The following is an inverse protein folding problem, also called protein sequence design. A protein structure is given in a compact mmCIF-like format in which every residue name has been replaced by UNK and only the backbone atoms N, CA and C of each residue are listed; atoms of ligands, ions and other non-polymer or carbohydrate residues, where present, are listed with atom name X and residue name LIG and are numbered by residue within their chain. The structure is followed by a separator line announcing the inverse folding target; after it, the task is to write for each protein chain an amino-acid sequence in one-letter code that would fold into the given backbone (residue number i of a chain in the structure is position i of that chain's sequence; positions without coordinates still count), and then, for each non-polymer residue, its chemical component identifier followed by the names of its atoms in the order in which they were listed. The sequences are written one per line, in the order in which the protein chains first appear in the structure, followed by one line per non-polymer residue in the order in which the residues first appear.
data_IF_636154178897
#
_entry.id   IF_636154178897
#
_cell.length_a   1.000
_cell.length_b   1.000
_cell.length_c   1.000
_cell.angle_alpha   90.00
_cell.angle_beta   90.00
_cell.angle_gamma   90.00
#
_symmetry.space_group_name_H-M   'P 1'
#
loop_
_entity.id
_entity.type
_entity.pdbx_description
1 polymer ?
#
# COMPACT_ATOMS: atom_id res chain seq x y z
N UNK A 1 41.67 15.41 -55.77
CA UNK A 1 41.35 15.17 -54.28
C UNK A 1 40.61 14.05 -54.35
N UNK A 2 41.42 12.91 -54.12
CA UNK A 2 40.54 11.62 -53.33
C UNK A 2 39.36 11.90 -52.64
N UNK A 3 38.30 11.66 -52.60
CA UNK A 3 37.24 11.26 -51.33
C UNK A 3 37.46 10.78 -50.42
N UNK A 4 37.39 11.19 -49.00
CA UNK A 4 37.28 10.45 -48.32
C UNK A 4 36.81 8.95 -48.24
N UNK A 5 37.20 8.10 -47.65
CA UNK A 5 36.93 6.71 -47.78
C UNK A 5 35.36 6.70 -47.12
N UNK A 6 34.65 6.66 -48.21
CA UNK A 6 33.06 6.99 -47.90
C UNK A 6 32.45 5.76 -47.36
N UNK A 7 32.61 5.55 -45.97
CA UNK A 7 31.81 4.80 -44.76
C UNK A 7 33.15 3.90 -43.93
N UNK A 8 32.39 4.09 -42.87
CA UNK A 8 33.12 2.73 -41.80
C UNK A 8 31.93 1.68 -41.80
N UNK A 9 32.74 0.54 -41.95
CA UNK A 9 32.46 -0.73 -41.31
C UNK A 9 31.99 -0.96 -39.86
N UNK A 10 30.66 -0.88 -39.94
CA UNK A 10 29.78 -1.25 -38.77
C UNK A 10 30.64 -2.34 -37.85
N UNK A 11 30.69 -3.52 -38.39
CA UNK A 11 31.30 -4.56 -37.89
C UNK A 11 32.80 -4.48 -37.35
N UNK A 12 33.36 -3.68 -37.83
CA UNK A 12 35.05 -3.02 -37.38
C UNK A 12 34.84 -2.24 -36.34
N UNK A 13 33.51 -1.93 -35.97
CA UNK A 13 33.20 -0.80 -34.45
C UNK A 13 33.68 -1.65 -33.13
N UNK A 14 34.78 -1.07 -32.01
CA UNK A 14 34.82 -1.15 -31.32
C UNK A 14 33.24 -1.74 -30.11
N UNK A 15 33.09 -2.53 -29.33
CA UNK A 15 31.64 -2.56 -28.50
C UNK A 15 32.75 -1.86 -27.45
N UNK A 16 31.10 -0.91 -27.01
CA UNK A 16 31.39 0.18 -25.90
C UNK A 16 30.30 -0.79 -25.00
N UNK A 17 30.61 -0.42 -23.66
CA UNK A 17 29.66 -0.96 -22.52
C UNK A 17 28.50 0.42 -22.73
N UNK A 18 29.07 1.54 -22.53
CA UNK A 18 28.28 3.07 -22.23
C UNK A 18 28.73 3.86 -23.48
N UNK A 19 28.22 5.02 -23.23
CA UNK A 19 27.82 5.87 -24.18
C UNK A 19 29.08 6.65 -24.32
N UNK A 20 30.16 7.19 -24.56
CA UNK A 20 31.26 7.99 -24.31
C UNK A 20 30.40 9.34 -24.15
N UNK A 21 31.39 10.18 -23.27
CA UNK A 21 30.73 11.42 -22.70
C UNK A 21 30.87 12.18 -24.38
N UNK A 22 30.17 13.67 -24.27
CA UNK A 22 29.65 14.34 -25.52
C UNK A 22 29.26 13.61 -26.53
N UNK A 23 28.87 12.08 -26.92
CA UNK A 23 28.86 11.36 -27.92
C UNK A 23 26.88 11.44 -27.79
N UNK A 24 26.45 11.05 -29.06
CA UNK A 24 25.18 10.76 -29.38
C UNK A 24 24.48 9.72 -29.73
N UNK A 25 23.39 9.03 -29.42
CA UNK A 25 23.13 7.69 -30.08
C UNK A 25 22.37 8.09 -31.81
N UNK A 26 22.72 6.91 -32.90
CA UNK A 26 22.30 7.12 -33.93
C UNK A 26 21.13 6.11 -34.13
N UNK A 27 20.26 6.02 -34.41
CA UNK A 27 18.91 5.13 -34.69
C UNK A 27 18.55 5.37 -36.31
N UNK A 28 18.55 4.33 -37.05
CA UNK A 28 18.66 4.01 -38.68
C UNK A 28 17.30 3.33 -38.89
N UNK A 29 16.26 4.03 -39.48
CA UNK A 29 15.14 3.01 -39.78
C UNK A 29 16.00 1.88 -41.07
N UNK A 30 15.82 0.47 -40.67
CA UNK A 30 16.59 -0.27 -41.62
C UNK A 30 16.38 -0.63 -43.02
N UNK A 31 15.07 -0.17 -43.45
CA UNK A 31 14.27 -0.58 -44.54
C UNK A 31 14.36 1.51 -45.64
N UNK A 32 14.32 2.78 -44.74
CA UNK A 32 14.35 3.86 -45.68
C UNK A 32 15.74 4.85 -45.63
N UNK A 33 16.24 3.93 -44.72
CA UNK A 33 17.61 5.27 -44.13
C UNK A 33 17.70 5.98 -43.30
N UNK A 34 16.41 6.91 -43.57
CA UNK A 34 15.92 7.67 -42.63
C UNK A 34 16.32 7.16 -41.10
N UNK A 35 16.63 8.50 -40.90
CA UNK A 35 17.49 8.23 -38.94
C UNK A 35 17.08 9.82 -37.97
N UNK A 36 17.48 9.27 -36.98
CA UNK A 36 17.78 10.62 -36.16
C UNK A 36 19.44 10.44 -34.96
N UNK A 37 19.52 11.48 -34.33
CA UNK A 37 20.24 11.47 -33.25
C UNK A 37 19.47 11.60 -32.37
N UNK A 38 20.09 10.86 -30.68
CA UNK A 38 19.41 10.95 -29.62
C UNK A 38 20.35 11.23 -28.37
N UNK A 39 20.60 12.15 -27.70
CA UNK A 39 21.51 12.19 -26.32
C UNK A 39 20.92 11.28 -25.22
N UNK A 40 22.36 10.86 -24.69
CA UNK A 40 22.16 10.12 -23.32
C UNK A 40 20.79 10.33 -22.53
N UNK A 41 20.87 11.81 -22.21
CA UNK A 41 19.99 12.66 -21.45
C UNK A 41 18.43 12.12 -22.04
N UNK A 42 17.87 12.40 -23.12
CA UNK A 42 16.84 12.29 -23.70
C UNK A 42 16.63 11.16 -23.84
N UNK A 43 17.40 10.18 -24.22
CA UNK A 43 17.04 8.40 -24.02
C UNK A 43 16.44 8.08 -22.77
N UNK A 44 17.45 8.68 -21.71
CA UNK A 44 17.05 8.36 -20.65
C UNK A 44 15.25 8.74 -19.95
N UNK A 45 15.51 9.52 -20.53
CA UNK A 45 14.22 10.75 -19.77
C UNK A 45 12.91 9.65 -21.06
N UNK A 46 13.19 9.33 -21.59
CA UNK A 46 12.12 8.44 -22.94
C UNK A 46 12.21 7.07 -21.73
N UNK A 47 13.14 6.40 -21.55
CA UNK A 47 13.03 5.30 -21.04
C UNK A 47 12.27 5.22 -19.69
N UNK A 48 12.67 6.20 -18.74
CA UNK A 48 11.94 6.31 -17.50
C UNK A 48 10.68 6.36 -17.49
N UNK A 49 10.37 7.83 -18.62
CA UNK A 49 8.71 8.21 -18.92
C UNK A 49 7.62 6.60 -19.29
N UNK A 50 8.35 5.72 -19.94
CA UNK A 50 7.75 4.27 -20.68
C UNK A 50 7.74 3.57 -19.66
N UNK A 51 8.41 3.32 -18.49
CA UNK A 51 8.60 2.40 -17.79
C UNK A 51 7.73 3.02 -16.63
N UNK A 52 7.47 4.23 -16.00
CA UNK A 52 6.94 4.34 -15.27
C UNK A 52 5.46 4.74 -15.26
N UNK A 53 5.12 4.77 -16.55
CA UNK A 53 3.88 4.64 -17.27
C UNK A 53 3.14 3.35 -17.56
N UNK A 54 3.67 2.34 -17.89
CA UNK A 54 3.47 1.43 -17.43
C UNK A 54 3.13 0.45 -16.35
N UNK A 55 2.14 -0.11 -16.94
CA UNK A 55 0.97 -0.98 -16.11
C UNK A 55 1.56 -2.52 -15.91
N UNK A 56 2.00 -2.84 -14.16
CA UNK A 56 2.24 -3.95 -13.99
C UNK A 56 1.34 -4.79 -13.40
N UNK A 57 1.36 -6.12 -13.76
CA UNK A 57 0.67 -7.16 -12.72
C UNK A 57 0.88 -8.10 -11.96
N UNK A 58 0.45 -6.70 -10.63
CA UNK A 58 0.89 -7.49 -9.46
C UNK A 58 0.08 -8.16 -8.71
N UNK A 59 0.38 -9.22 -7.36
CA UNK A 59 -0.81 -9.57 -6.58
C UNK A 59 -1.70 -8.59 -6.29
N UNK A 60 -1.64 -7.26 -5.96
CA UNK A 60 -2.51 -6.85 -5.16
C UNK A 60 -3.46 -6.21 -6.41
N UNK A 61 -3.09 -6.34 -7.84
CA UNK A 61 -4.18 -6.00 -9.16
C UNK A 61 -3.07 -5.44 -10.02
N UNK A 62 -3.44 -4.38 -11.07
CA UNK A 62 -2.68 -3.94 -12.00
C UNK A 62 -1.99 -2.48 -11.90
N UNK A 63 -1.26 -2.20 -11.61
CA UNK A 63 -0.70 -0.97 -11.05
C UNK A 63 0.57 -0.35 -11.55
N UNK A 64 0.88 0.92 -11.69
CA UNK A 64 2.00 1.75 -12.24
C UNK A 64 2.80 1.01 -10.93
N UNK A 65 4.46 1.41 -11.29
CA UNK A 65 5.34 1.66 -10.18
C UNK A 65 4.94 2.65 -9.09
N UNK A 66 4.60 3.93 -9.22
CA UNK A 66 4.41 4.95 -8.56
C UNK A 66 3.13 4.59 -8.17
N UNK A 67 2.06 4.03 -8.33
CA UNK A 67 0.99 3.57 -7.69
C UNK A 67 1.02 2.65 -6.65
N UNK A 68 1.86 1.17 -6.98
CA UNK A 68 2.65 0.20 -6.08
C UNK A 68 3.23 0.60 -4.98
N UNK A 69 3.83 1.97 -5.40
CA UNK A 69 5.27 2.48 -3.96
C UNK A 69 3.76 3.39 -3.30
N UNK A 70 3.18 4.09 -3.96
CA UNK A 70 2.10 4.65 -3.13
C UNK A 70 1.68 3.82 -1.73
N UNK A 71 0.71 2.94 -2.73
CA UNK A 71 0.14 1.79 -2.01
C UNK A 71 0.99 1.16 -0.90
N UNK A 72 2.34 0.88 -1.19
CA UNK A 72 3.29 -0.02 -0.41
C UNK A 72 3.52 0.86 1.27
N UNK A 73 3.62 2.33 0.85
CA UNK A 73 3.81 3.71 1.77
C UNK A 73 2.33 3.99 2.33
N UNK A 74 1.19 3.73 2.11
CA UNK A 74 -0.38 4.11 2.74
C UNK A 74 -0.32 2.95 3.25
N UNK A 75 0.44 1.43 3.57
CA UNK A 75 -0.07 0.57 4.16
C UNK A 75 0.59 0.49 5.32
N UNK A 76 1.69 0.76 5.63
CA UNK A 76 2.95 1.06 6.96
C UNK A 76 2.70 2.23 7.85
N UNK A 77 1.78 1.84 8.50
CA UNK A 77 1.60 2.61 9.87
C UNK A 77 0.49 3.63 9.79
N UNK A 78 -0.52 3.53 9.36
CA UNK A 78 -1.94 4.20 9.24
C UNK A 78 -2.48 3.66 11.08
N UNK A 79 -3.09 4.74 11.38
CA UNK A 79 -3.83 5.11 12.34
C UNK A 79 -5.24 4.83 11.71
N UNK A 80 -5.82 3.51 12.46
CA UNK A 80 -7.19 2.93 11.62
C UNK A 80 -8.29 3.33 12.91
N UNK A 81 -9.15 4.25 12.83
CA UNK A 81 -10.51 4.48 13.32
C UNK A 81 -11.37 4.37 12.78
N UNK A 82 -12.03 3.36 13.79
CA UNK A 82 -13.73 2.55 12.99
C UNK A 82 -14.87 3.00 14.27
N UNK A 83 -15.57 3.60 13.47
CA UNK A 83 -16.90 3.69 14.56
C UNK A 83 -18.15 3.08 14.18
N UNK A 84 -18.44 2.14 15.17
CA UNK A 84 -19.77 1.32 14.53
C UNK A 84 -21.08 1.75 15.92
N UNK A 85 -22.28 2.09 15.79
CA UNK A 85 -23.69 2.20 16.32
C UNK A 85 -24.51 1.09 16.24
N UNK A 86 -24.90 0.88 17.17
CA UNK A 86 -26.34 -0.06 17.23
C UNK A 86 -27.24 0.86 17.68
N UNK A 87 -28.80 0.55 15.93
CA UNK A 87 -29.83 1.08 16.70
C UNK A 87 -31.12 0.45 17.91
N UNK A 88 -32.23 0.79 17.17
CA UNK A 88 -33.49 0.23 18.34
C UNK A 88 -33.51 -1.14 17.84
N UNK A 89 -32.79 -2.25 17.34
CA UNK A 89 -32.81 -3.79 17.39
C UNK A 89 -32.14 -4.56 17.79
N UNK A 90 -31.40 -4.32 19.18
CA UNK A 90 -30.72 -5.33 19.64
C UNK A 90 -29.07 -5.09 18.69
N UNK A 91 -28.10 -4.83 19.42
CA UNK A 91 -26.54 -5.01 18.83
C UNK A 91 -25.40 -5.96 19.33
N UNK A 92 -24.81 -6.95 18.97
CA UNK A 92 -23.53 -6.79 18.98
C UNK A 92 -22.85 -5.92 18.10
N UNK A 93 -21.87 -4.84 18.13
CA UNK A 93 -21.17 -5.03 17.59
C UNK A 93 -19.93 -5.30 17.19
N UNK A 94 -19.33 -5.76 15.69
CA UNK A 94 -18.82 -6.65 15.42
C UNK A 94 -17.69 -5.92 14.88
N UNK A 95 -16.60 -6.28 15.46
CA UNK A 95 -15.24 -5.41 14.09
C UNK A 95 -14.15 -6.84 13.70
N UNK A 96 -13.46 -6.47 12.79
CA UNK A 96 -12.84 -7.35 12.42
C UNK A 96 -11.57 -6.87 11.95
N UNK A 97 -10.66 -7.81 12.10
CA UNK A 97 -9.09 -7.47 12.02
C UNK A 97 -8.52 -8.44 11.17
N UNK A 98 -6.97 -7.99 11.30
CA UNK A 98 -6.28 -8.74 10.28
C UNK A 98 -4.49 -9.09 11.12
N UNK A 99 -4.62 -9.77 11.49
CA UNK A 99 -2.90 -9.81 11.66
C UNK A 99 -3.43 -9.64 13.44
N UNK A 100 -1.75 -8.68 13.57
CA UNK A 100 -1.51 -8.01 15.23
C UNK A 100 -2.53 -6.75 15.26
N UNK A 101 -2.63 -6.54 16.14
CA UNK A 101 -3.39 -5.45 16.76
C UNK A 101 -2.92 -4.63 18.14
N UNK A 102 -2.71 -3.61 17.95
CA UNK A 102 -3.11 -3.17 19.07
C UNK A 102 -4.20 -1.28 19.50
N UNK A 103 -5.35 -1.47 19.90
CA UNK A 103 -6.56 -0.88 19.72
C UNK A 103 -6.74 -0.49 21.42
N UNK A 104 -7.19 0.54 20.89
CA UNK A 104 -7.91 1.27 22.56
C UNK A 104 -9.32 1.63 21.49
N UNK A 105 -10.67 0.79 22.52
CA UNK A 105 -11.87 0.48 22.31
C UNK A 105 -12.12 1.66 23.50
N UNK A 106 -13.03 2.70 22.38
CA UNK A 106 -13.75 3.69 23.51
C UNK A 106 -15.69 2.93 22.79
N UNK A 107 -16.10 3.03 24.08
CA UNK A 107 -17.07 2.46 24.22
C UNK A 107 -18.98 4.04 24.93
N UNK A 108 -19.78 3.88 24.42
CA UNK A 108 -20.86 4.64 25.02
C UNK A 108 -21.78 4.02 24.95
N UNK A 109 -22.62 3.84 25.89
CA UNK A 109 -23.94 3.05 26.18
C UNK A 109 -25.42 4.05 26.53
N UNK A 110 -25.71 3.31 25.82
CA UNK A 110 -27.47 4.18 26.14
C UNK A 110 -27.58 3.50 27.49
N UNK A 111 -28.12 4.38 28.43
CA UNK A 111 -28.35 4.04 30.04
C UNK A 111 -27.67 3.65 31.14
N UNK A 112 -26.24 3.63 30.27
CA UNK A 112 -25.00 3.32 30.96
C UNK A 112 -23.53 3.50 31.03
N UNK A 113 -22.52 3.59 32.03
CA UNK A 113 -21.85 4.27 31.95
C UNK A 113 -20.50 3.60 30.29
N UNK A 114 -20.22 4.96 30.36
CA UNK A 114 -19.11 4.66 29.00
C UNK A 114 -17.75 4.01 29.68
N UNK A 115 -17.08 3.04 28.71
CA UNK A 115 -16.08 2.60 29.00
C UNK A 115 -14.86 2.57 28.19
N UNK A 116 -13.91 2.54 28.22
CA UNK A 116 -12.29 2.37 27.44
C UNK A 116 -11.58 1.26 27.88
N UNK A 117 -10.95 0.41 26.94
CA UNK A 117 -10.41 -1.14 26.88
C UNK A 117 -9.26 -1.23 26.08
N UNK A 118 -8.24 -1.71 26.75
CA UNK A 118 -6.99 -1.62 25.46
C UNK A 118 -6.97 -3.45 25.38
N UNK A 119 -7.09 -3.34 23.99
CA UNK A 119 -7.06 -4.79 22.95
C UNK A 119 -5.87 -5.05 22.24
N UNK A 120 -5.14 -6.29 22.79
CA UNK A 120 -3.98 -6.47 22.47
C UNK A 120 -4.34 -7.89 21.64
N UNK A 121 -3.82 -7.82 20.79
CA UNK A 121 -3.93 -9.43 19.73
C UNK A 121 -2.29 -9.64 18.74
N UNK A 122 -1.64 -10.82 18.94
CA UNK A 122 -0.33 -10.84 18.59
C UNK A 122 0.06 -11.96 17.49
N UNK A 123 0.79 -12.20 16.96
CA UNK A 123 0.66 -12.88 15.46
C UNK A 123 0.60 -14.25 15.87
N UNK A 124 0.25 -14.88 17.55
CA UNK A 124 0.03 -16.29 17.73
C UNK A 124 -1.44 -16.05 18.10
N UNK A 125 -2.07 -15.74 17.33
CA UNK A 125 -3.28 -15.47 17.88
C UNK A 125 -3.88 -15.48 19.52
N UNK A 126 -2.90 -15.21 20.16
CA UNK A 126 -3.23 -15.06 21.74
C UNK A 126 -3.47 -13.55 21.96
N UNK A 127 -4.16 -12.91 22.68
CA UNK A 127 -5.14 -11.48 23.07
C UNK A 127 -4.67 -11.58 24.35
N UNK A 128 -4.84 -10.37 24.80
CA UNK A 128 -5.40 -9.73 26.12
C UNK A 128 -6.47 -8.22 25.72
N UNK A 129 -7.18 -8.53 27.13
CA UNK A 129 -8.07 -7.51 27.00
C UNK A 129 -8.07 -6.61 28.37
N UNK A 130 -7.33 -5.34 28.39
CA UNK A 130 -7.69 -4.66 29.76
C UNK A 130 -8.38 -3.51 29.65
N UNK A 131 -9.22 -3.43 30.71
CA UNK A 131 -9.70 -2.26 31.08
C UNK A 131 -8.94 -0.99 31.49
N UNK A 132 -9.28 0.00 30.94
CA UNK A 132 -8.76 1.42 31.21
C UNK A 132 -10.02 1.61 32.09
N UNK A 133 -10.92 2.03 31.66
CA UNK A 133 -11.68 2.35 32.61
C UNK A 133 -13.01 2.49 32.75
N UNK A 134 -13.89 2.68 33.43
CA UNK A 134 -15.37 2.72 33.44
C UNK A 134 -16.48 1.62 33.88
N UNK A 135 -17.60 1.04 33.07
CA UNK A 135 -18.18 0.44 33.41
C UNK A 135 -17.42 -1.31 33.00
N UNK A 136 -17.80 -1.70 33.15
CA UNK A 136 -18.02 -3.47 32.28
C UNK A 136 -19.12 -4.05 31.33
N UNK A 137 -18.18 -5.00 30.45
CA UNK A 137 -19.00 -5.12 29.29
C UNK A 137 -18.09 -6.81 28.69
N UNK A 138 -18.80 -7.74 28.68
CA UNK A 138 -18.33 -8.98 28.21
C UNK A 138 -17.30 -9.07 26.70
N UNK A 139 -16.41 -8.43 26.21
CA UNK A 139 -15.52 -8.26 25.40
C UNK A 139 -14.96 -9.54 24.93
N UNK A 140 -15.93 -10.20 24.05
CA UNK A 140 -15.25 -11.13 22.97
C UNK A 140 -14.33 -11.30 21.67
N UNK A 141 -13.23 -11.53 21.85
CA UNK A 141 -12.08 -12.21 20.91
C UNK A 141 -12.19 -13.24 20.41
N UNK A 142 -12.72 -13.46 19.07
CA UNK A 142 -12.30 -14.69 18.48
C UNK A 142 -11.31 -15.17 17.26
N UNK A 143 -10.69 -15.57 17.70
CA UNK A 143 -9.31 -15.46 16.94
C UNK A 143 -9.52 -16.43 15.78
N UNK A 144 -10.17 -17.44 15.27
CA UNK A 144 -10.69 -18.44 13.82
C UNK A 144 -11.17 -17.21 12.92
N UNK A 145 -12.66 -16.29 13.52
CA UNK A 145 -12.85 -15.76 12.70
C UNK A 145 -12.06 -14.27 12.52
N UNK A 146 -11.33 -13.78 13.20
CA UNK A 146 -10.28 -12.76 13.39
C UNK A 146 -11.33 -11.29 14.00
N UNK A 147 -11.91 -11.94 14.67
CA UNK A 147 -13.14 -10.58 15.23
C UNK A 147 -13.21 -10.23 16.52
N UNK A 148 -13.44 -9.16 17.07
CA UNK A 148 -13.96 -8.18 17.95
C UNK A 148 -15.34 -7.97 18.35
N UNK A 149 -16.04 -8.40 19.32
CA UNK A 149 -17.58 -8.24 19.76
C UNK A 149 -17.87 -7.59 21.13
N UNK A 150 -18.78 -6.57 20.74
CA UNK A 150 -18.86 -5.28 21.69
C UNK A 150 -20.35 -5.90 22.07
N UNK A 151 -20.83 -6.68 23.08
CA UNK A 151 -22.28 -7.01 23.56
C UNK A 151 -22.99 -5.19 23.95
N UNK A 152 -23.75 -4.77 23.11
CA UNK A 152 -24.18 -3.32 23.91
C UNK A 152 -25.71 -3.36 23.46
N UNK A 153 -26.27 -2.01 24.08
CA UNK A 153 -27.50 -1.84 24.33
C UNK A 153 -27.78 -1.29 22.92
N UNK A 154 -28.86 -0.99 22.75
CA UNK A 154 -29.54 -0.10 21.91
C UNK A 154 -29.26 1.02 21.92
N UNK A 155 -28.86 2.24 20.91
CA UNK A 155 -28.10 3.65 20.61
C UNK A 155 -27.00 3.39 21.27
N UNK A 156 -26.05 2.37 21.26
CA UNK A 156 -24.56 2.64 22.13
C UNK A 156 -24.15 2.67 21.07
N UNK A 157 -22.24 3.13 20.91
CA UNK A 157 -21.66 3.45 19.96
C UNK A 157 -20.21 2.72 20.46
N UNK A 158 -19.26 2.09 19.36
CA UNK A 158 -17.66 1.92 19.85
C UNK A 158 -16.99 2.55 19.17
N UNK A 159 -16.05 3.48 19.26
CA UNK A 159 -15.30 3.75 18.22
C UNK A 159 -13.74 2.91 18.65
N UNK A 160 -13.11 1.84 17.59
CA UNK A 160 -12.00 1.64 17.71
C UNK A 160 -10.97 2.67 17.10
N UNK A 161 -9.67 2.49 17.95
CA UNK A 161 -8.38 3.23 17.45
C UNK A 161 -7.34 2.03 17.29
N UNK A 162 -6.74 2.02 16.50
CA UNK A 162 -5.33 0.87 16.43
C UNK A 162 -4.19 1.71 15.40
N UNK A 163 -3.27 0.99 15.58
CA UNK A 163 -2.01 1.00 14.91
C UNK A 163 -1.59 0.45 14.80
N UNK A 164 -1.24 -0.16 13.35
CA UNK A 164 -0.86 -1.34 12.52
C UNK A 164 -1.34 -1.69 11.44
N UNK A 165 -0.52 -2.27 10.53
CA UNK A 165 -1.26 -3.10 9.43
C UNK A 165 -1.82 -3.75 9.25
N UNK A 166 -3.07 -3.81 10.30
CA UNK A 166 -4.66 -4.51 10.06
C UNK A 166 -5.69 -4.05 9.79
N UNK A 167 -6.10 -4.62 8.91
CA UNK A 167 -7.49 -3.78 8.18
C UNK A 167 -8.53 -3.96 9.33
N UNK A 168 -8.68 -3.24 10.26
CA UNK A 168 -9.91 -2.90 10.96
C UNK A 168 -10.94 -2.36 10.24
N UNK A 169 -11.96 -3.29 10.48
CA UNK A 169 -13.41 -2.78 9.74
C UNK A 169 -15.00 -2.76 10.89
#
# INVERSE_FOLDING_TARGET
MALPQDGQDANGLTKVTQIPAGKELMFIDPTTNEGGIITLEDLTKQILNGLLSQTFALDAGQKTIIQALNTLNSDNGKLLCVKKSTNESKGTLKFTYNGRLAAIALVTRNGASSLAYYIGINSGNTFSINKLGGGDIDITVDPSEKTISFPVPDWSTVLMISIGGADLK
#
